data_IF_362855100120
#
_entry.id   IF_362855100120
#
_cell.length_a   1.000
_cell.length_b   1.000
_cell.length_c   1.000
_cell.angle_alpha   90.00
_cell.angle_beta   90.00
_cell.angle_gamma   90.00
#
_symmetry.space_group_name_H-M   'P 1'
#
loop_
_entity.id
_entity.type
_entity.pdbx_description
1 polymer ?
#
# COMPACT_ATOMS: atom_id res chain seq x y z
N UNK A 1 6.56 -16.40 -2.88
CA UNK A 1 5.51 -16.99 -3.19
C UNK A 1 4.17 -15.52 -3.50
N UNK A 2 3.96 -14.52 -2.94
CA UNK A 2 3.19 -13.72 -2.63
C UNK A 2 2.71 -12.78 -3.62
N UNK A 3 3.76 -12.32 -4.45
CA UNK A 3 3.45 -11.71 -5.91
C UNK A 3 2.20 -12.42 -6.91
N UNK A 4 2.39 -13.91 -7.37
CA UNK A 4 1.37 -14.71 -8.19
C UNK A 4 -0.02 -14.31 -6.76
N UNK A 5 -0.37 -14.47 -6.22
CA UNK A 5 -1.53 -14.02 -5.37
C UNK A 5 -2.30 -12.77 -5.79
N UNK A 6 -1.39 -11.58 -5.50
CA UNK A 6 -1.96 -10.61 -5.65
C UNK A 6 -2.23 -10.59 -7.46
N UNK A 7 -1.43 -10.74 -8.46
CA UNK A 7 -1.79 -10.62 -9.71
C UNK A 7 -2.87 -11.53 -10.53
N UNK A 8 -3.71 -12.82 -9.51
CA UNK A 8 -4.62 -13.73 -9.19
C UNK A 8 -6.07 -12.78 -8.62
N UNK A 9 -6.03 -12.12 -7.59
CA UNK A 9 -6.86 -10.84 -7.54
C UNK A 9 -7.30 -9.89 -8.22
N UNK A 10 -6.22 -9.27 -8.87
CA UNK A 10 -6.05 -8.04 -9.91
C UNK A 10 -7.24 -8.46 -11.29
N UNK A 11 -6.80 -9.69 -12.00
CA UNK A 11 -7.39 -10.55 -12.95
C UNK A 11 -8.93 -10.84 -12.44
N UNK A 12 -9.14 -11.40 -11.09
CA UNK A 12 -10.15 -11.78 -10.85
C UNK A 12 -11.81 -10.45 -10.54
N UNK A 13 -10.82 -9.43 -10.46
CA UNK A 13 -11.67 -8.49 -10.08
C UNK A 13 -12.49 -7.93 -11.54
N UNK A 14 -11.01 -7.73 -12.59
CA UNK A 14 -11.27 -7.24 -13.64
C UNK A 14 -12.33 -8.10 -14.31
N UNK A 15 -11.91 -9.10 -14.11
CA UNK A 15 -13.37 -10.12 -15.29
C UNK A 15 -14.62 -9.77 -14.10
N UNK A 16 -14.88 -9.82 -13.39
CA UNK A 16 -16.41 -9.63 -12.37
C UNK A 16 -16.38 -7.95 -13.00
N UNK A 17 -15.68 -7.20 -13.15
CA UNK A 17 -16.37 -6.12 -13.48
C UNK A 17 -16.85 -6.03 -15.11
N UNK A 18 -15.71 -6.59 -15.71
CA UNK A 18 -16.40 -6.81 -17.30
C UNK A 18 -17.56 -6.98 -17.75
N UNK A 19 -17.86 -8.42 -16.61
CA UNK A 19 -19.14 -9.30 -16.57
C UNK A 19 -20.33 -8.32 -16.13
N UNK A 20 -20.19 -7.49 -15.42
CA UNK A 20 -21.26 -6.97 -14.33
C UNK A 20 -21.60 -5.52 -15.60
N UNK A 21 -20.68 -5.09 -16.80
CA UNK A 21 -20.83 -3.64 -17.21
C UNK A 21 -21.66 -4.45 -18.34
N UNK A 22 -21.31 -5.69 -19.18
CA UNK A 22 -21.89 -6.08 -20.36
C UNK A 22 -23.19 -6.63 -19.84
N UNK A 23 -23.84 -7.08 -18.88
CA UNK A 23 -24.70 -7.66 -18.01
C UNK A 23 -25.70 -6.24 -18.05
N UNK A 24 -25.06 -5.12 -17.52
CA UNK A 24 -25.96 -4.22 -17.40
C UNK A 24 -25.89 -2.97 -18.75
N UNK A 25 -24.99 -3.37 -19.67
CA UNK A 25 -25.37 -2.67 -20.99
C UNK A 25 -26.66 -3.32 -21.60
N UNK A 26 -26.66 -4.54 -21.38
CA UNK A 26 -27.84 -5.57 -21.88
C UNK A 26 -28.87 -4.78 -21.74
N UNK A 27 -28.64 -5.16 -20.58
CA UNK A 27 -30.30 -4.71 -19.58
C UNK A 27 -30.85 -3.28 -19.57
N UNK A 28 -29.75 -2.29 -19.87
CA UNK A 28 -30.30 -0.98 -20.77
C UNK A 28 -30.95 -0.79 -21.58
N UNK A 29 -30.70 -1.97 -22.81
CA UNK A 29 -30.77 -2.25 -24.14
C UNK A 29 -32.78 -3.05 -23.96
N UNK A 30 -32.34 -3.69 -23.52
CA UNK A 30 -33.74 -4.31 -22.63
C UNK A 30 -34.65 -3.67 -22.49
N UNK A 31 -34.48 -2.75 -21.00
CA UNK A 31 -35.19 -1.73 -20.21
C UNK A 31 -35.11 -0.45 -19.98
N UNK A 32 -35.49 0.28 -21.44
CA UNK A 32 -34.66 1.28 -21.52
C UNK A 32 -35.56 2.94 -20.90
N UNK A 33 -37.01 2.15 -20.54
CA UNK A 33 -37.43 2.96 -19.01
C UNK A 33 -37.16 3.12 -17.83
N UNK A 34 -36.08 1.61 -17.06
CA UNK A 34 -35.78 2.07 -16.00
C UNK A 34 -34.23 3.16 -16.01
N UNK A 35 -33.85 3.94 -17.27
CA UNK A 35 -32.73 4.58 -17.00
C UNK A 35 -33.27 5.82 -17.85
N UNK A 36 -34.85 5.94 -17.81
CA UNK A 36 -34.81 7.66 -18.84
C UNK A 36 -34.90 8.34 -17.38
N UNK A 37 -34.48 9.59 -17.43
CA UNK A 37 -34.59 10.43 -16.42
C UNK A 37 -36.26 10.65 -16.53
N UNK A 38 -36.86 10.80 -15.23
CA UNK A 38 -38.49 11.06 -14.86
C UNK A 38 -38.74 12.55 -15.62
N UNK A 39 -40.09 12.46 -16.67
CA UNK A 39 -39.88 13.93 -17.04
C UNK A 39 -40.02 14.41 -16.51
N UNK A 40 -39.59 15.66 -16.31
CA UNK A 40 -40.12 17.41 -15.45
C UNK A 40 -41.18 17.97 -16.40
N UNK A 41 -42.30 17.45 -16.48
CA UNK A 41 -43.33 18.40 -17.08
C UNK A 41 -44.82 18.42 -16.21
N UNK A 42 -45.24 19.38 -15.59
CA UNK A 42 -46.23 20.08 -15.44
C UNK A 42 -47.24 19.77 -16.58
N UNK A 43 -48.20 18.72 -16.61
CA UNK A 43 -49.19 18.71 -18.15
C UNK A 43 -50.56 20.17 -17.46
N UNK A 44 -49.82 21.13 -18.34
CA UNK A 44 -51.01 21.87 -18.69
C UNK A 44 -52.04 21.21 -19.11
N UNK A 45 -52.93 20.89 -18.37
CA UNK A 45 -54.09 20.42 -18.91
C UNK A 45 -55.24 21.56 -19.62
N UNK A 46 -55.18 21.53 -21.36
CA UNK A 46 -55.44 22.08 -22.09
C UNK A 46 -57.46 22.04 -22.00
N UNK A 47 -57.27 23.07 -21.80
CA UNK A 47 -59.00 24.06 -21.65
C UNK A 47 -59.64 22.99 -22.37
N UNK A 48 -60.62 22.14 -22.16
CA UNK A 48 -61.77 21.38 -23.12
C UNK A 48 -62.91 22.47 -22.84
N UNK A 49 -63.67 23.09 -24.19
CA UNK A 49 -64.43 23.49 -23.91
C UNK A 49 -65.52 22.91 -23.59
N UNK A 50 -66.14 23.44 -22.55
CA UNK A 50 -67.13 22.71 -21.66
C UNK A 50 -68.58 23.93 -21.71
N UNK A 51 -69.60 23.45 -22.76
CA UNK A 51 -70.72 23.84 -23.30
C UNK A 51 -71.18 23.95 -21.86
N UNK A 52 -72.30 24.93 -21.66
CA UNK A 52 -72.82 25.69 -20.18
C UNK A 52 -73.67 23.93 -20.41
N UNK A 53 -73.79 23.69 -18.71
CA UNK A 53 -74.62 23.14 -18.21
C UNK A 53 -75.41 23.74 -16.93
N UNK A 54 -76.92 24.12 -16.48
CA UNK A 54 -76.88 24.95 -15.81
C UNK A 54 -77.51 24.17 -14.46
N UNK A 55 -76.75 23.59 -13.71
CA UNK A 55 -76.73 23.27 -12.35
C UNK A 55 -75.67 23.85 -11.36
N UNK A 56 -76.46 25.13 -10.69
CA UNK A 56 -75.71 25.82 -9.46
C UNK A 56 -74.73 24.49 -8.49
N UNK A 57 -73.65 24.05 -8.18
CA UNK A 57 -73.36 23.73 -7.88
C UNK A 57 -71.46 24.52 -7.49
N UNK A 58 -71.83 24.92 -6.45
CA UNK A 58 -70.65 25.74 -6.08
C UNK A 58 -69.67 24.36 -5.67
N UNK A 59 -68.55 24.59 -6.10
CA UNK A 59 -67.19 24.02 -5.80
C UNK A 59 -66.42 24.69 -5.28
N UNK A 60 -66.74 24.62 -3.76
CA UNK A 60 -65.66 24.76 -2.83
C UNK A 60 -64.62 24.61 -3.09
N UNK A 61 -63.06 25.29 -3.08
CA UNK A 61 -62.04 25.06 -3.93
C UNK A 61 -61.32 24.18 -2.86
N UNK A 62 -61.22 22.48 -2.67
CA UNK A 62 -60.92 21.99 -2.09
C UNK A 62 -59.22 21.69 -2.31
N UNK A 63 -58.58 22.54 -3.73
CA UNK A 63 -57.15 22.60 -3.59
C UNK A 63 -56.38 23.34 -2.65
N UNK A 64 -56.64 23.94 -1.71
CA UNK A 64 -55.94 24.82 -0.79
C UNK A 64 -55.83 23.89 0.17
N UNK A 65 -56.89 22.53 0.86
CA UNK A 65 -56.77 21.58 1.64
C UNK A 65 -55.84 20.50 1.80
N UNK A 66 -55.19 20.24 0.67
CA UNK A 66 -54.01 19.39 0.05
C UNK A 66 -53.09 19.75 -0.29
N UNK A 67 -52.45 20.76 -0.52
CA UNK A 67 -51.15 21.26 -0.69
C UNK A 67 -50.25 21.18 0.26
N UNK A 68 -50.92 21.99 1.72
CA UNK A 68 -50.03 22.28 2.56
C UNK A 68 -49.70 21.00 3.56
N UNK A 69 -50.44 20.11 3.26
CA UNK A 69 -49.62 18.75 3.84
C UNK A 69 -48.62 17.94 3.33
N UNK A 70 -48.86 17.91 2.15
CA UNK A 70 -47.85 17.24 1.49
C UNK A 70 -46.83 17.88 0.94
N UNK A 71 -46.79 19.14 1.22
CA UNK A 71 -45.39 19.79 1.12
C UNK A 71 -44.84 19.50 2.56
N UNK A 72 -45.41 20.21 3.76
CA UNK A 72 -44.67 19.49 5.25
C UNK A 72 -44.59 18.46 4.87
N UNK A 73 -44.93 17.00 4.84
CA UNK A 73 -44.17 15.50 5.04
C UNK A 73 -43.08 15.04 3.82
N UNK A 74 -42.97 16.12 2.80
CA UNK A 74 -41.97 15.63 1.66
C UNK A 74 -40.96 16.79 2.62
N UNK A 75 -41.10 17.70 2.88
CA UNK A 75 -39.95 18.38 3.36
C UNK A 75 -39.19 17.47 5.16
N UNK A 76 -40.58 16.98 5.92
CA UNK A 76 -40.12 15.81 7.07
C UNK A 76 -39.48 14.86 6.23
N UNK A 77 -39.59 14.08 5.46
CA UNK A 77 -39.10 12.98 4.86
C UNK A 77 -37.63 13.28 4.57
N UNK A 78 -37.09 14.58 3.42
CA UNK A 78 -36.21 15.12 2.77
C UNK A 78 -35.06 15.93 4.18
N UNK A 79 -35.37 16.19 5.71
CA UNK A 79 -34.64 16.52 6.98
C UNK A 79 -34.10 15.07 7.17
N UNK A 80 -34.86 14.47 6.95
CA UNK A 80 -34.98 12.58 7.98
C UNK A 80 -33.56 11.77 6.97
N UNK A 81 -33.63 12.71 5.84
CA UNK A 81 -32.29 11.17 4.84
C UNK A 81 -31.43 12.33 5.10
N UNK A 82 -31.53 13.88 4.79
CA UNK A 82 -30.59 14.81 5.50
C UNK A 82 -29.44 14.71 6.36
N UNK A 83 -30.27 14.01 8.08
CA UNK A 83 -30.09 14.41 9.55
C UNK A 83 -28.90 12.75 9.05
N UNK A 84 -29.87 11.69 8.21
CA UNK A 84 -28.99 10.18 7.69
C UNK A 84 -27.36 10.45 7.17
N UNK A 85 -27.22 11.21 6.07
CA UNK A 85 -26.44 11.50 5.45
C UNK A 85 -25.02 11.98 6.22
N UNK A 86 -25.56 12.86 7.05
CA UNK A 86 -24.57 14.30 8.04
C UNK A 86 -24.83 13.21 9.14
N UNK A 87 -24.86 12.47 9.69
CA UNK A 87 -24.78 11.29 10.68
C UNK A 87 -23.45 10.13 10.41
N UNK A 88 -24.01 9.62 8.89
CA UNK A 88 -23.00 9.03 8.12
C UNK A 88 -21.23 9.34 7.81
N UNK A 89 -21.42 11.22 7.42
CA UNK A 89 -20.41 12.11 7.25
C UNK A 89 -20.09 12.00 8.38
N UNK A 90 -20.26 12.18 9.34
CA UNK A 90 -19.56 12.28 10.87
C UNK A 90 -18.88 11.16 11.41
N UNK A 91 -19.21 10.09 10.96
CA UNK A 91 -18.88 8.67 11.34
C UNK A 91 -18.03 8.14 9.95
N UNK A 92 -17.43 8.52 8.67
CA UNK A 92 -16.47 9.01 7.57
C UNK A 92 -15.51 9.93 8.60
N UNK A 93 -15.80 10.97 8.59
CA UNK A 93 -15.23 11.95 8.73
C UNK A 93 -14.32 11.50 10.20
N UNK A 94 -14.71 10.69 11.43
CA UNK A 94 -14.23 10.31 12.58
C UNK A 94 -13.15 8.86 11.92
N UNK A 95 -13.23 8.39 11.28
CA UNK A 95 -13.10 7.45 10.81
C UNK A 95 -11.62 7.68 10.30
N UNK A 96 -11.70 8.81 8.93
CA UNK A 96 -10.19 9.36 8.71
C UNK A 96 -9.29 9.79 9.68
N UNK A 97 -9.56 10.41 10.83
CA UNK A 97 -8.99 11.08 11.57
C UNK A 97 -8.52 9.73 12.38
N UNK A 98 -8.95 8.74 12.87
CA UNK A 98 -8.52 7.85 13.13
C UNK A 98 -7.09 6.70 12.63
N UNK A 99 -8.02 6.75 11.12
CA UNK A 99 -6.55 6.19 10.46
C UNK A 99 -5.79 6.79 10.10
N UNK A 100 -5.90 8.06 9.83
CA UNK A 100 -4.54 9.19 9.88
C UNK A 100 -3.72 9.10 10.87
N UNK A 101 -4.04 8.66 12.33
CA UNK A 101 -3.28 8.89 13.58
C UNK A 101 -2.61 7.29 13.54
N UNK A 102 -3.22 6.51 12.96
CA UNK A 102 -2.83 5.30 13.05
C UNK A 102 -1.65 5.13 11.90
N UNK A 103 -2.20 5.79 10.65
CA UNK A 103 -0.65 5.45 9.86
C UNK A 103 0.29 6.64 10.23
N UNK A 104 0.35 7.69 11.27
CA UNK A 104 0.92 8.65 11.52
C UNK A 104 2.08 7.80 12.84
N UNK A 105 1.23 6.70 13.22
CA UNK A 105 1.98 5.86 14.11
C UNK A 105 3.31 4.69 13.91
N UNK A 106 2.29 4.01 12.81
CA UNK A 106 2.95 3.38 12.37
C UNK A 106 4.44 3.70 11.67
N UNK A 107 4.08 4.99 10.49
CA UNK A 107 5.06 5.75 10.35
C UNK A 107 6.31 6.41 11.10
N UNK A 108 5.74 6.52 12.55
CA UNK A 108 6.88 6.74 13.44
C UNK A 108 7.59 5.45 13.91
N UNK A 109 7.04 4.17 14.12
CA UNK A 109 7.51 2.97 14.46
C UNK A 109 8.08 1.91 13.06
N UNK A 110 7.98 2.70 11.78
CA UNK A 110 8.83 2.22 11.07
C UNK A 110 10.38 3.51 10.85
N UNK A 111 10.23 4.62 10.94
CA UNK A 111 11.30 4.89 11.23
C UNK A 111 12.38 4.82 12.48
N UNK A 112 11.77 4.04 13.72
CA UNK A 112 12.49 3.92 14.70
C UNK A 112 13.02 2.48 14.48
N UNK A 113 12.56 1.43 14.00
CA UNK A 113 13.08 0.18 13.68
C UNK A 113 13.97 0.18 12.49
N UNK A 114 13.88 1.32 11.66
CA UNK A 114 14.73 1.28 10.55
C UNK A 114 16.16 2.18 10.75
N UNK A 115 15.70 2.78 11.67
CA UNK A 115 17.31 3.27 12.67
C UNK A 115 17.84 2.10 13.46
N UNK A 116 17.31 1.50 14.31
CA UNK A 116 17.39 0.27 15.22
C UNK A 116 18.48 -0.47 13.96
N UNK A 117 17.95 -1.31 12.88
CA UNK A 117 18.43 -1.81 11.96
C UNK A 117 19.98 -1.10 11.47
N UNK A 118 19.99 0.17 11.00
CA UNK A 118 21.61 1.19 10.82
C UNK A 118 21.97 0.49 12.47
N UNK A 119 21.50 0.66 13.47
CA UNK A 119 22.56 1.14 14.29
C UNK A 119 22.90 -0.21 14.35
N UNK A 120 21.99 -1.40 14.70
CA UNK A 120 22.33 -2.91 14.39
C UNK A 120 23.10 -3.15 13.68
N UNK A 121 23.32 -2.72 12.45
CA UNK A 121 23.97 -2.81 11.36
C UNK A 121 25.79 -2.36 11.32
N UNK A 122 26.22 -1.10 12.04
CA UNK A 122 27.05 -0.60 12.08
C UNK A 122 27.76 -1.09 13.40
N UNK A 123 27.27 -1.35 14.18
CA UNK A 123 27.63 -2.56 15.18
C UNK A 123 28.41 -3.85 15.11
N UNK A 124 27.27 -4.47 13.91
CA UNK A 124 27.96 -5.86 13.75
C UNK A 124 28.87 -5.42 12.62
N UNK A 125 29.23 -4.54 12.04
CA UNK A 125 29.62 -4.59 11.03
C UNK A 125 31.54 -3.97 11.68
N UNK A 126 31.31 -3.25 12.61
CA UNK A 126 32.51 -2.70 13.66
C UNK A 126 33.12 -4.49 14.30
N UNK A 127 31.98 -4.68 15.10
CA UNK A 127 32.57 -6.07 15.83
C UNK A 127 33.23 -7.27 15.09
N UNK A 128 32.53 -7.12 13.84
CA UNK A 128 33.44 -8.04 12.76
C UNK A 128 34.34 -7.33 12.47
N UNK A 129 34.91 -6.08 11.91
CA UNK A 129 36.21 -5.60 11.89
C UNK A 129 37.36 -6.12 12.74
N UNK A 130 36.42 -5.82 14.44
CA UNK A 130 37.41 -5.68 15.13
C UNK A 130 38.05 -7.54 15.41
N UNK A 131 36.91 -8.18 15.52
CA UNK A 131 37.81 -9.55 15.19
C UNK A 131 38.50 -9.93 14.16
N UNK A 132 38.78 -9.87 12.80
CA UNK A 132 39.16 -9.64 11.93
C UNK A 132 40.27 -8.79 12.15
N UNK A 133 40.27 -7.68 12.47
CA UNK A 133 41.68 -7.12 13.15
C UNK A 133 42.23 -8.03 13.98
N UNK A 134 41.90 -8.49 15.28
CA UNK A 134 42.68 -9.32 16.52
C UNK A 134 42.95 -10.47 15.92
N UNK A 135 42.26 -11.44 14.90
CA UNK A 135 42.60 -12.67 14.53
C UNK A 135 43.87 -11.82 13.39
N UNK A 136 44.14 -11.02 12.92
CA UNK A 136 45.31 -10.60 11.92
C UNK A 136 46.22 -10.41 12.93
N UNK A 137 46.19 -9.79 14.27
CA UNK A 137 46.98 -9.52 15.18
C UNK A 137 48.30 -10.68 15.42
N UNK A 138 47.10 -12.07 15.16
CA UNK A 138 47.63 -12.68 16.05
C UNK A 138 48.77 -13.73 15.07
N UNK A 139 48.13 -13.78 13.69
CA UNK A 139 49.02 -14.20 12.68
C UNK A 139 50.33 -13.01 12.54
N UNK A 140 50.23 -12.13 12.34
CA UNK A 140 51.22 -11.17 12.49
C UNK A 140 52.23 -11.57 13.36
N UNK A 141 52.15 -11.90 14.09
CA UNK A 141 52.84 -12.18 15.91
C UNK A 141 53.49 -13.47 15.68
N UNK A 142 53.10 -14.49 14.69
CA UNK A 142 53.28 -15.66 14.01
C UNK A 142 54.85 -15.52 13.01
N UNK A 143 55.37 -16.63 13.07
CA UNK A 143 56.81 -16.55 11.91
C UNK A 143 55.82 -17.01 10.79
N UNK A 144 56.20 -16.04 9.25
CA UNK A 144 55.80 -15.91 8.02
C UNK A 144 55.36 -17.68 7.79
N UNK A 145 56.44 -18.24 7.77
CA UNK A 145 55.95 -19.69 7.22
C UNK A 145 54.81 -20.51 8.04
N UNK A 146 54.96 -20.48 9.41
CA UNK A 146 54.13 -21.34 9.86
C UNK A 146 52.47 -20.31 9.70
N UNK A 147 52.45 -19.27 9.69
CA UNK A 147 51.19 -18.72 9.40
C UNK A 147 50.97 -18.92 7.78
N UNK A 148 51.73 -18.92 7.11
CA UNK A 148 51.15 -19.73 6.01
C UNK A 148 50.66 -21.10 5.78
N UNK A 149 51.83 -22.41 5.70
CA UNK A 149 50.97 -23.23 6.35
C UNK A 149 49.58 -23.80 7.05
N UNK A 150 49.42 -22.71 7.82
CA UNK A 150 48.35 -22.50 8.55
C UNK A 150 46.80 -22.02 7.71
N UNK A 151 47.23 -20.81 6.93
CA UNK A 151 46.32 -20.46 6.14
C UNK A 151 46.02 -21.13 4.04
N UNK A 152 46.88 -21.90 4.35
CA UNK A 152 46.95 -23.24 3.25
C UNK A 152 45.36 -23.51 3.05
N UNK A 153 45.40 -24.12 4.68
CA UNK A 153 44.72 -25.50 4.48
C UNK A 153 43.33 -24.65 5.29
N UNK A 154 43.34 -22.53 5.24
CA UNK A 154 42.04 -22.31 6.02
C UNK A 154 41.40 -22.01 4.11
N UNK A 155 39.80 -21.74 4.79
CA UNK A 155 38.91 -21.71 3.28
C UNK A 155 39.48 -20.11 2.95
N UNK A 156 39.27 -19.77 1.50
CA UNK A 156 40.02 -18.91 0.82
C UNK A 156 39.54 -17.85 1.35
N UNK A 157 37.89 -17.50 1.51
CA UNK A 157 37.73 -16.26 1.82
C UNK A 157 37.94 -15.78 3.64
N UNK A 158 38.03 -16.59 4.48
CA UNK A 158 38.68 -16.49 5.68
C UNK A 158 40.45 -16.36 5.85
N UNK A 159 40.81 -17.06 4.72
CA UNK A 159 42.24 -16.24 4.27
C UNK A 159 42.73 -15.29 4.32
N UNK A 160 41.91 -14.47 3.40
CA UNK A 160 41.54 -13.15 2.64
C UNK A 160 41.44 -11.81 3.68
N UNK A 161 39.85 -12.58 4.16
CA UNK A 161 39.91 -11.55 5.38
C UNK A 161 41.16 -11.16 6.45
N UNK A 162 41.71 -12.13 7.46
CA UNK A 162 42.61 -12.00 7.81
C UNK A 162 43.92 -11.32 6.66
N UNK A 163 44.80 -12.03 6.18
CA UNK A 163 45.51 -11.21 5.10
C UNK A 163 45.28 -10.05 4.90
N UNK A 164 43.95 -9.64 4.42
CA UNK A 164 43.67 -7.82 4.31
C UNK A 164 43.84 -6.64 5.32
N UNK A 165 43.25 -7.62 6.79
CA UNK A 165 43.37 -6.66 7.93
C UNK A 165 44.93 -7.06 8.60
N UNK A 166 46.16 -7.57 8.38
CA UNK A 166 46.95 -7.44 8.78
C UNK A 166 48.10 -6.56 8.01
N UNK A 167 48.92 -5.92 8.61
CA UNK A 167 50.23 -4.92 8.06
C UNK A 167 50.67 -5.70 7.07
N UNK A 168 50.72 -4.38 5.92
CA UNK A 168 51.02 -5.23 4.42
C UNK A 168 52.19 -5.70 3.90
N UNK A 169 53.23 -5.37 5.20
CA UNK A 169 54.64 -6.36 5.38
C UNK A 169 54.20 -7.68 5.45
N UNK A 170 54.11 -7.80 6.49
CA UNK A 170 53.81 -9.28 7.45
C UNK A 170 53.08 -9.81 6.19
N UNK A 171 51.78 -9.36 5.75
CA UNK A 171 50.73 -9.99 4.44
C UNK A 171 51.90 -10.93 3.27
N UNK A 172 52.85 -9.49 3.07
CA UNK A 172 53.59 -9.75 1.69
C UNK A 172 54.53 -11.16 2.20
N UNK A 173 55.50 -10.88 3.37
CA UNK A 173 56.00 -12.43 3.60
C UNK A 173 55.24 -13.46 3.91
N UNK A 174 54.23 -13.71 4.43
CA UNK A 174 53.65 -14.79 4.53
C UNK A 174 52.50 -15.31 3.18
N UNK A 175 52.24 -14.34 2.12
CA UNK A 175 52.05 -14.64 0.92
C UNK A 175 53.00 -14.90 -0.11
N UNK A 176 54.42 -14.86 0.32
CA UNK A 176 55.21 -15.45 -0.43
C UNK A 176 55.72 -16.67 0.24
N UNK A 177 55.45 -17.25 1.19
CA UNK A 177 55.63 -18.57 1.85
C UNK A 177 54.59 -19.57 1.44
N UNK A 178 52.85 -18.99 1.09
CA UNK A 178 52.12 -19.69 0.39
C UNK A 178 52.46 -20.36 -0.73
N UNK A 179 51.84 -21.25 -0.79
CA UNK A 179 51.51 -22.08 -2.29
C UNK A 179 51.24 -21.13 -3.62
N UNK A 180 51.54 -21.19 -4.95
CA UNK A 180 51.93 -19.81 -6.07
C UNK A 180 50.19 -20.26 -6.39
N UNK A 181 49.60 -20.90 -6.22
CA UNK A 181 47.88 -20.83 -6.26
C UNK A 181 47.15 -20.63 -5.39
N UNK A 182 47.36 -21.22 -4.28
CA UNK A 182 46.79 -20.43 -3.17
C UNK A 182 46.65 -18.34 -3.22
N UNK A 183 47.89 -18.20 -3.26
CA UNK A 183 48.94 -16.86 -3.42
C UNK A 183 48.03 -16.29 -3.92
N UNK A 184 47.73 -16.89 -5.40
CA UNK A 184 47.13 -16.18 -6.69
C UNK A 184 45.55 -16.17 -6.47
N UNK A 185 44.80 -16.89 -5.67
CA UNK A 185 43.57 -17.01 -5.59
C UNK A 185 43.11 -15.96 -4.94
N UNK A 186 43.63 -15.60 -3.36
CA UNK A 186 43.81 -14.69 -2.46
C UNK A 186 44.04 -13.33 -3.05
N UNK A 187 44.85 -13.30 -4.11
CA UNK A 187 44.99 -11.87 -4.88
C UNK A 187 43.90 -11.43 -5.82
N UNK A 188 43.89 -12.31 -6.60
CA UNK A 188 42.61 -12.27 -7.60
C UNK A 188 41.31 -11.77 -7.03
N UNK A 189 40.86 -12.53 -5.76
CA UNK A 189 39.68 -12.03 -5.45
C UNK A 189 39.72 -10.87 -4.86
N UNK A 190 40.33 -10.57 -4.19
CA UNK A 190 40.48 -8.57 -3.46
C UNK A 190 40.32 -7.90 -4.46
N UNK A 191 40.26 -8.01 -6.20
CA UNK A 191 39.98 -7.03 -6.90
C UNK A 191 38.28 -6.80 -6.89
#
# INVERSE_FOLDING_TARGET
MEEKTILGYILGFTFSFVTIFEGMYVLSKVYPQLFRPLPSSVAVVDSLKIEKDTTGIIWEDTTSIGLEYVEAYKLDSLNKELDKVLIELKKYKDSVVVLYRQIQQVKMELQKKDAMIEKLQAKLNESKTDRAKAIAKIYEAMEPGAAAKILENMPDDEALEIILNMQRRQAAKILAELNAKKAMKLTSSGK
#
